data_IF_848368652003
#
_entry.id   IF_848368652003
#
_cell.length_a   1.000
_cell.length_b   1.000
_cell.length_c   1.000
_cell.angle_alpha   90.00
_cell.angle_beta   90.00
_cell.angle_gamma   90.00
#
_symmetry.space_group_name_H-M   'P 1'
#
loop_
_entity.id
_entity.type
_entity.pdbx_description
1 polymer ?
#
# COMPACT_ATOMS: atom_id res chain seq x y z
N UNK A 1 -19.80 0.78 -6.37
CA UNK A 1 -18.11 1.64 -6.63
C UNK A 1 -16.84 0.77 -5.89
N UNK A 2 -17.43 -0.08 -5.15
CA UNK A 2 -16.14 -0.46 -4.07
C UNK A 2 -15.15 -1.37 -4.71
N UNK A 3 -15.71 -1.77 -6.05
CA UNK A 3 -15.04 -2.72 -7.15
C UNK A 3 -13.66 -2.24 -7.72
N UNK A 4 -13.57 -0.89 -8.21
CA UNK A 4 -12.24 -0.31 -8.46
C UNK A 4 -10.68 -0.22 -7.48
N UNK A 5 -10.96 -0.13 -6.56
CA UNK A 5 -10.20 -0.15 -5.29
C UNK A 5 -9.12 -1.33 -5.30
N UNK A 6 -9.74 -2.39 -5.24
CA UNK A 6 -9.04 -3.71 -5.41
C UNK A 6 -8.41 -3.90 -6.76
N UNK A 7 -9.16 -3.44 -7.70
CA UNK A 7 -8.52 -3.95 -8.86
C UNK A 7 -6.91 -3.02 -8.62
N UNK A 8 -6.98 -1.76 -8.67
CA UNK A 8 -5.94 -0.84 -8.18
C UNK A 8 -4.77 -1.33 -7.32
N UNK A 9 -5.23 -2.15 -5.99
CA UNK A 9 -4.45 -2.62 -5.23
C UNK A 9 -3.53 -4.28 -5.44
N UNK A 10 -4.33 -4.34 -6.42
CA UNK A 10 -3.88 -5.59 -7.44
C UNK A 10 -3.06 -5.39 -8.15
N UNK A 11 -2.86 -4.59 -9.10
CA UNK A 11 -1.99 -3.83 -10.37
C UNK A 11 -0.66 -3.23 -9.35
N UNK A 12 -0.93 -2.49 -8.61
CA UNK A 12 0.04 -1.62 -7.29
C UNK A 12 0.98 -2.33 -6.75
N UNK A 13 -0.12 -4.29 -6.39
CA UNK A 13 0.51 -5.23 -5.57
C UNK A 13 1.67 -6.04 -6.16
N UNK A 14 1.52 -6.07 -8.16
CA UNK A 14 2.17 -6.89 -8.65
C UNK A 14 1.12 -8.37 -8.80
N UNK A 15 -0.05 -8.28 -8.28
CA UNK A 15 -0.52 -9.76 -8.27
C UNK A 15 -1.45 -10.00 -9.71
N UNK A 16 -1.82 -8.47 -10.71
CA UNK A 16 -2.40 -8.29 -11.56
C UNK A 16 -1.53 -7.60 -12.69
N UNK A 17 -1.17 -8.45 -13.74
CA UNK A 17 -0.96 -7.72 -14.96
C UNK A 17 -1.70 -6.74 -16.00
N UNK A 18 -1.05 -5.76 -15.71
CA UNK A 18 -1.87 -4.78 -17.01
C UNK A 18 -2.28 -4.93 -18.05
N UNK A 19 -3.78 -5.02 -18.50
CA UNK A 19 -4.24 -5.48 -19.82
C UNK A 19 -3.94 -4.49 -20.47
N UNK A 20 -5.05 -3.14 -19.83
CA UNK A 20 -5.50 -2.24 -20.68
C UNK A 20 -4.62 -0.95 -20.84
N UNK A 21 -4.30 -0.19 -21.88
CA UNK A 21 -3.55 1.12 -21.94
C UNK A 21 -3.59 1.79 -20.64
N UNK A 22 -4.48 2.14 -19.93
CA UNK A 22 -4.80 3.31 -18.85
C UNK A 22 -3.81 2.10 -17.68
N UNK A 23 -4.19 0.73 -17.36
CA UNK A 23 -3.87 0.06 -16.42
C UNK A 23 -1.78 0.19 -16.99
N UNK A 24 -1.46 -0.18 -17.52
CA UNK A 24 -0.15 0.11 -17.55
C UNK A 24 0.69 1.68 -17.83
N UNK A 25 -0.17 2.80 -17.78
CA UNK A 25 -0.10 3.95 -17.31
C UNK A 25 -0.01 3.98 -16.05
N UNK A 26 -1.00 4.04 -15.27
CA UNK A 26 -1.52 3.85 -13.81
C UNK A 26 -0.47 3.01 -12.96
N UNK A 27 0.52 1.95 -13.86
CA UNK A 27 1.58 1.03 -13.08
C UNK A 27 3.00 2.28 -13.29
N UNK A 28 2.84 2.58 -14.26
CA UNK A 28 4.09 3.56 -14.71
C UNK A 28 3.97 5.52 -13.54
N UNK A 29 2.74 5.88 -13.35
CA UNK A 29 2.66 6.82 -12.51
C UNK A 29 2.83 6.54 -11.30
N UNK A 30 2.04 5.15 -10.43
CA UNK A 30 2.97 4.80 -10.11
C UNK A 30 4.40 4.56 -9.53
N UNK A 31 5.15 4.28 -10.25
CA UNK A 31 6.84 3.92 -10.23
C UNK A 31 7.58 5.38 -10.21
N UNK A 32 6.54 6.54 -10.30
CA UNK A 32 7.00 7.96 -10.74
C UNK A 32 7.35 8.59 -11.88
N UNK A 33 7.06 7.54 -12.75
CA UNK A 33 8.08 7.40 -14.28
C UNK A 33 6.77 8.25 -15.29
N UNK A 34 6.05 8.57 -14.89
CA UNK A 34 4.49 9.34 -15.47
C UNK A 34 3.88 10.25 -14.44
N UNK A 35 3.50 11.47 -15.04
CA UNK A 35 2.49 12.61 -14.27
C UNK A 35 1.25 11.81 -14.38
N UNK A 36 0.10 12.06 -12.81
CA UNK A 36 -1.41 11.90 -13.09
C UNK A 36 -1.83 12.43 -13.75
N UNK A 37 -2.54 11.57 -15.18
CA UNK A 37 -3.56 12.51 -15.79
C UNK A 37 -4.82 12.38 -15.58
N UNK A 38 -5.40 11.42 -15.36
CA UNK A 38 -6.67 11.09 -14.86
C UNK A 38 -6.83 11.09 -13.31
N UNK A 39 -8.41 11.54 -13.12
CA UNK A 39 -9.11 11.40 -11.52
C UNK A 39 -8.71 10.34 -11.06
N UNK A 40 -8.56 9.22 -11.69
CA UNK A 40 -8.11 7.70 -11.17
C UNK A 40 -7.04 7.50 -10.35
N UNK A 41 -6.07 8.24 -11.55
CA UNK A 41 -4.21 7.85 -10.76
C UNK A 41 -3.95 8.89 -9.52
N UNK A 42 -4.85 10.32 -9.98
CA UNK A 42 -4.58 11.33 -8.52
C UNK A 42 -5.16 10.92 -7.66
N UNK A 43 -6.28 10.15 -7.63
CA UNK A 43 -7.23 9.74 -6.31
C UNK A 43 -6.39 8.44 -5.48
N UNK A 44 -6.06 7.45 -6.65
CA UNK A 44 -4.68 6.60 -5.96
C UNK A 44 -3.45 7.24 -5.49
N UNK A 45 -2.93 8.29 -5.91
CA UNK A 45 -1.72 8.53 -5.42
C UNK A 45 -2.46 9.33 -3.87
N UNK A 46 -3.37 10.01 -3.93
CA UNK A 46 -3.65 10.24 -2.45
C UNK A 46 -3.89 9.21 -1.69
N UNK A 47 -4.69 8.18 -1.95
CA UNK A 47 -4.90 7.48 -1.30
C UNK A 47 -3.58 6.56 -0.58
N UNK A 48 -2.77 6.21 -1.39
CA UNK A 48 -1.30 6.02 -1.11
C UNK A 48 -0.05 6.41 -0.91
N UNK A 49 -0.46 7.91 -0.58
CA UNK A 49 0.35 8.98 -0.05
C UNK A 49 -0.43 8.67 1.69
N UNK A 50 -1.43 8.90 1.76
CA UNK A 50 -2.34 8.94 3.19
C UNK A 50 -1.69 7.82 3.65
N UNK A 51 -2.16 6.42 3.05
CA UNK A 51 -1.75 4.90 4.01
C UNK A 51 -0.93 5.07 4.35
N UNK A 52 0.66 5.09 3.26
CA UNK A 52 2.28 4.96 3.57
C UNK A 52 2.55 6.07 4.45
N UNK A 53 1.74 6.83 4.89
CA UNK A 53 2.34 8.13 6.14
C UNK A 53 2.37 7.06 7.47
N UNK A 54 3.58 7.29 8.11
CA UNK A 54 3.89 6.76 9.43
C UNK A 54 2.70 7.35 10.36
N UNK A 55 1.96 6.93 10.58
CA UNK A 55 0.36 7.07 11.90
C UNK A 55 1.56 7.13 13.17
N UNK A 56 1.34 8.18 13.74
CA UNK A 56 2.18 8.29 15.05
C UNK A 56 1.00 7.72 16.03
N UNK A 57 1.41 7.00 16.34
CA UNK A 57 0.36 5.72 17.50
C UNK A 57 0.89 6.61 19.00
N UNK A 58 -0.07 7.55 19.09
CA UNK A 58 -0.02 8.08 20.77
C UNK A 58 -0.67 7.02 22.14
N UNK A 59 0.37 5.98 22.65
CA UNK A 59 -0.47 5.18 23.87
C UNK A 59 -1.14 6.39 25.16
N UNK A 60 -2.32 6.37 24.78
CA UNK A 60 -3.22 7.33 25.97
C UNK A 60 -2.97 6.53 27.55
N UNK A 61 -1.50 6.04 27.78
CA UNK A 61 -1.50 5.13 29.05
C UNK A 61 0.02 5.88 28.81
N UNK A 62 0.62 6.78 29.83
CA UNK A 62 2.30 6.73 30.03
C UNK A 62 3.14 5.56 30.31
N UNK A 63 2.99 4.25 29.25
CA UNK A 63 4.05 3.38 29.84
C UNK A 63 4.73 3.30 28.76
N UNK A 64 6.03 2.93 28.91
CA UNK A 64 7.07 3.22 28.17
C UNK A 64 6.62 2.16 26.96
N UNK A 65 7.29 2.60 25.36
CA UNK A 65 7.02 1.27 24.28
C UNK A 65 8.12 0.49 25.04
N UNK A 66 7.12 -0.72 24.86
CA UNK A 66 7.93 -2.03 24.57
C UNK A 66 7.83 -2.66 23.13
N UNK A 67 8.29 -1.92 21.88
CA UNK A 67 8.40 -3.02 20.89
C UNK A 67 8.92 -3.48 20.88
N UNK A 68 8.92 -5.45 21.47
CA UNK A 68 9.41 -6.18 21.68
C UNK A 68 9.22 -6.79 20.30
N UNK A 69 10.31 -7.37 20.04
CA UNK A 69 10.67 -8.23 18.87
C UNK A 69 9.58 -9.22 18.22
N UNK A 70 9.06 -9.48 17.63
CA UNK A 70 8.43 -10.62 16.92
C UNK A 70 9.36 -11.71 17.12
N UNK A 71 9.42 -12.65 18.23
CA UNK A 71 9.89 -14.10 18.33
C UNK A 71 9.64 -14.52 17.11
N UNK A 72 10.19 -14.90 16.32
CA UNK A 72 10.51 -16.50 15.21
C UNK A 72 10.31 -17.41 16.56
N UNK A 73 8.59 -18.48 15.97
CA UNK A 73 8.38 -19.61 16.62
C UNK A 73 9.35 -20.90 15.56
N UNK A 74 10.49 -21.24 16.61
CA UNK A 74 11.32 -22.48 16.12
C UNK A 74 10.59 -23.46 16.64
N UNK A 75 9.72 -24.26 15.92
CA UNK A 75 9.42 -25.43 16.30
C UNK A 75 10.74 -26.43 16.38
N UNK A 76 11.07 -27.28 16.95
CA UNK A 76 12.07 -28.17 17.23
C UNK A 76 11.82 -29.11 18.40
N UNK A 77 10.58 -30.15 17.71
CA UNK A 77 10.32 -31.64 19.05
C UNK A 77 11.17 -32.30 18.59
N UNK A 78 12.08 -33.11 19.23
CA UNK A 78 12.42 -34.16 20.28
C UNK A 78 11.43 -35.43 20.13
#
# INVERSE_FOLDING_TARGET
MERYGHAYNDLDSGKREPVTNDERRFIAVCHSELSPTNEHEKVWLKYIEHIRRPKRFHTLSGGKPQMDIVEDYTDTED
#
